data_IF_192670819394
#
_entry.id   IF_192670819394
#
_cell.length_a   1.000
_cell.length_b   1.000
_cell.length_c   1.000
_cell.angle_alpha   90.00
_cell.angle_beta   90.00
_cell.angle_gamma   90.00
#
_symmetry.space_group_name_H-M   'P 1'
#
loop_
_entity.id
_entity.type
_entity.pdbx_description
1 polymer ?
#
# COMPACT_ATOMS: atom_id res chain seq x y z
N UNK A 1 -16.12 -40.75 87.55
CA UNK A 1 -14.77 -39.63 87.67
C UNK A 1 -15.11 -39.40 85.74
N UNK A 2 -15.03 -38.21 85.43
CA UNK A 2 -14.97 -37.51 83.98
C UNK A 2 -14.18 -37.53 83.33
N UNK A 3 -14.71 -37.98 81.82
CA UNK A 3 -13.07 -37.82 80.69
C UNK A 3 -13.83 -37.13 79.78
N UNK A 4 -13.86 -35.74 79.25
CA UNK A 4 -14.09 -35.02 78.53
C UNK A 4 -13.61 -34.92 77.10
N UNK A 5 -14.26 -35.46 75.88
CA UNK A 5 -14.22 -35.68 74.98
C UNK A 5 -14.30 -34.45 74.06
N UNK A 6 -13.09 -33.71 73.52
CA UNK A 6 -12.92 -32.70 72.57
C UNK A 6 -13.03 -33.18 71.13
N UNK A 7 -14.19 -32.53 70.60
CA UNK A 7 -14.33 -32.83 68.56
C UNK A 7 -13.46 -31.67 68.34
N UNK A 8 -12.62 -32.21 67.58
CA UNK A 8 -11.87 -31.03 66.67
C UNK A 8 -12.79 -30.96 65.57
N UNK A 9 -12.91 -30.28 64.81
CA UNK A 9 -13.72 -30.04 63.60
C UNK A 9 -12.56 -29.44 62.64
N UNK A 10 -12.38 -30.09 61.63
CA UNK A 10 -11.48 -30.02 60.65
C UNK A 10 -12.39 -29.34 59.30
N UNK A 11 -11.96 -28.33 59.56
CA UNK A 11 -13.05 -27.64 58.58
C UNK A 11 -11.77 -27.56 56.83
N UNK A 12 -12.38 -27.94 56.02
CA UNK A 12 -11.64 -28.21 54.77
C UNK A 12 -12.14 -26.90 53.96
N UNK A 13 -11.09 -25.70 54.19
CA UNK A 13 -11.46 -24.60 52.70
C UNK A 13 -11.17 -25.21 51.42
N UNK A 14 -12.10 -25.57 50.87
CA UNK A 14 -11.99 -26.16 49.20
C UNK A 14 -11.19 -24.30 48.49
N UNK A 15 -9.69 -24.44 48.18
CA UNK A 15 -9.82 -23.41 47.16
C UNK A 15 -10.06 -23.37 46.13
N UNK A 16 -11.07 -23.16 45.15
CA UNK A 16 -11.08 -23.11 43.95
C UNK A 16 -10.07 -22.00 43.04
N UNK A 17 -9.12 -22.86 42.32
CA UNK A 17 -8.38 -22.01 41.78
C UNK A 17 -9.11 -21.89 40.02
N UNK A 18 -9.42 -20.61 39.91
CA UNK A 18 -9.54 -20.22 38.92
C UNK A 18 -8.44 -19.66 37.55
N UNK A 19 -8.31 -21.23 37.45
CA UNK A 19 -7.94 -21.13 35.87
C UNK A 19 -7.92 -19.93 34.81
N UNK A 20 -7.65 -18.56 35.06
CA UNK A 20 -7.19 -17.81 34.05
C UNK A 20 -6.82 -18.19 32.89
N UNK A 21 -7.22 -18.71 31.90
CA UNK A 21 -6.17 -19.58 30.91
C UNK A 21 -6.14 -18.17 29.83
N UNK A 22 -4.61 -18.25 29.23
CA UNK A 22 -4.15 -17.30 28.84
C UNK A 22 -5.27 -17.09 27.84
N UNK A 23 -5.48 -15.49 27.71
CA UNK A 23 -6.25 -15.17 26.49
C UNK A 23 -5.36 -15.46 25.20
N UNK A 24 -6.04 -16.05 24.14
CA UNK A 24 -5.29 -16.77 22.99
C UNK A 24 -4.77 -15.21 22.04
N UNK A 25 -3.19 -14.52 22.27
CA UNK A 25 -3.18 -13.22 21.22
C UNK A 25 -4.32 -13.59 19.89
N UNK A 26 -5.38 -12.34 20.22
CA UNK A 26 -6.01 -12.07 18.88
C UNK A 26 -4.81 -11.38 17.65
N UNK A 27 -4.32 -11.87 16.82
CA UNK A 27 -3.35 -11.95 15.40
C UNK A 27 -4.39 -12.05 14.32
N UNK A 28 -3.64 -11.39 13.22
CA UNK A 28 -3.87 -11.15 11.85
C UNK A 28 -2.77 -10.95 10.83
N UNK A 29 -2.01 -11.68 10.71
CA UNK A 29 -0.55 -11.36 10.05
C UNK A 29 -0.97 -10.79 8.74
N UNK A 30 -0.47 -9.06 8.36
CA UNK A 30 -0.55 -8.63 7.15
C UNK A 30 0.86 -9.09 6.20
N UNK A 31 0.78 -9.25 5.20
CA UNK A 31 1.77 -9.14 3.85
C UNK A 31 1.80 -7.68 3.14
N UNK A 32 2.91 -6.98 3.63
CA UNK A 32 2.48 -5.63 2.99
C UNK A 32 1.93 -4.54 3.65
N UNK A 33 2.15 -4.62 4.57
CA UNK A 33 1.21 -3.31 5.42
C UNK A 33 2.62 -2.48 6.22
N UNK A 34 3.28 -1.85 5.51
CA UNK A 34 5.14 -1.10 6.36
C UNK A 34 4.23 0.12 6.90
N UNK A 35 4.83 0.10 8.13
CA UNK A 35 4.50 1.56 8.66
C UNK A 35 4.61 2.74 8.01
N UNK A 36 5.68 2.95 7.34
CA UNK A 36 6.07 3.93 6.58
C UNK A 36 5.55 4.20 5.80
N UNK A 37 4.97 3.26 4.91
CA UNK A 37 4.31 3.70 3.85
C UNK A 37 2.55 3.62 4.08
N UNK A 38 1.86 4.17 3.10
CA UNK A 38 0.65 4.72 3.47
C UNK A 38 0.20 5.08 4.92
N UNK A 39 0.90 5.40 5.67
CA UNK A 39 0.75 5.51 7.30
C UNK A 39 -0.40 4.40 7.40
N UNK A 40 0.38 3.48 7.67
CA UNK A 40 0.16 2.25 8.20
C UNK A 40 0.27 1.91 10.02
N UNK A 41 1.10 3.03 10.17
CA UNK A 41 1.12 2.87 11.54
C UNK A 41 0.11 3.73 12.16
N UNK A 42 -1.10 4.47 11.86
CA UNK A 42 -1.85 5.29 12.35
C UNK A 42 -3.26 3.48 11.96
N UNK A 43 -2.77 3.29 11.14
CA UNK A 43 -4.05 2.09 10.99
C UNK A 43 -3.65 0.96 11.76
N UNK A 44 -2.59 0.29 12.11
CA UNK A 44 -2.33 -0.80 12.79
C UNK A 44 -2.58 -0.52 14.63
N UNK A 45 -2.22 0.70 14.95
CA UNK A 45 -2.58 1.08 16.00
C UNK A 45 -4.24 1.16 16.19
N UNK A 46 -4.43 1.76 15.64
CA UNK A 46 -6.05 1.93 15.71
C UNK A 46 -6.87 0.87 15.33
N UNK A 47 -6.57 -0.13 15.00
CA UNK A 47 -7.19 -1.66 14.96
C UNK A 47 -6.69 -2.68 16.02
N UNK A 48 -5.80 -1.88 16.58
CA UNK A 48 -5.16 -2.73 18.37
C UNK A 48 -6.03 -2.16 18.97
N UNK A 49 -6.32 -0.73 18.78
CA UNK A 49 -7.24 0.21 20.52
C UNK A 49 -8.71 -0.20 20.18
N UNK A 50 -9.00 -0.62 19.08
CA UNK A 50 -10.18 -0.68 18.81
C UNK A 50 -11.11 -2.56 18.75
N UNK A 51 -10.30 -3.09 18.36
CA UNK A 51 -10.57 -4.54 17.67
C UNK A 51 -9.65 -5.39 18.54
N UNK A 52 -8.74 -5.08 19.61
CA UNK A 52 -8.15 -6.04 20.19
C UNK A 52 -6.84 -6.84 19.46
N UNK A 53 -7.06 -7.12 18.11
CA UNK A 53 -6.31 -7.52 17.36
C UNK A 53 -5.19 -6.52 16.94
N UNK A 54 -3.46 -7.85 17.22
CA UNK A 54 -2.51 -7.20 16.74
C UNK A 54 -2.51 -7.34 15.33
N UNK A 55 -1.79 -6.86 14.30
CA UNK A 55 -1.51 -7.09 12.70
C UNK A 55 0.14 -7.10 13.10
N UNK A 56 0.86 -8.51 13.33
CA UNK A 56 1.98 -8.29 12.72
C UNK A 56 2.18 -7.98 11.24
N UNK A 57 3.35 -7.17 10.49
CA UNK A 57 3.30 -6.76 9.84
C UNK A 57 5.09 -7.16 9.07
N UNK A 58 5.11 -7.10 7.99
CA UNK A 58 6.36 -7.16 6.80
C UNK A 58 6.49 -6.00 6.01
N UNK A 59 7.71 -6.17 5.24
CA UNK A 59 8.11 -4.75 4.18
C UNK A 59 8.62 -5.12 2.95
N UNK A 60 7.70 -6.92 2.63
CA UNK A 60 7.77 -6.99 1.08
C UNK A 60 6.92 -5.85 0.53
N UNK A 61 7.43 -5.77 -1.22
CA UNK A 61 6.70 -4.81 -1.80
C UNK A 61 4.89 -6.13 -2.49
N UNK A 62 4.37 -5.39 -3.34
CA UNK A 62 3.53 -5.90 -3.69
C UNK A 62 3.79 -7.50 -4.65
N UNK A 63 4.33 -7.79 -5.27
CA UNK A 63 5.69 -9.01 -6.07
C UNK A 63 5.85 -9.75 -5.42
N UNK A 64 7.08 -9.34 -4.27
CA UNK A 64 7.40 -9.98 -3.37
C UNK A 64 6.03 -10.99 -2.07
N UNK A 65 5.02 -9.81 -1.88
CA UNK A 65 3.81 -10.45 -1.29
C UNK A 65 3.54 -12.01 -1.77
N UNK A 66 2.88 -11.50 -3.13
CA UNK A 66 2.16 -12.59 -4.23
C UNK A 66 3.26 -13.50 -4.22
N UNK A 67 4.52 -13.40 -4.44
CA UNK A 67 5.33 -15.10 -4.42
C UNK A 67 5.06 -15.59 -3.32
N UNK A 68 5.29 -14.82 -2.10
CA UNK A 68 5.34 -15.26 -0.98
C UNK A 68 3.68 -16.22 -0.41
N UNK A 69 2.92 -15.68 -1.52
CA UNK A 69 1.36 -16.21 -0.53
C UNK A 69 1.48 -17.24 -1.90
N UNK A 70 1.65 -17.61 -2.60
CA UNK A 70 1.89 -18.65 -3.60
C UNK A 70 2.71 -19.79 -3.20
N UNK A 71 3.87 -19.30 -2.74
CA UNK A 71 4.74 -20.52 -2.09
C UNK A 71 4.10 -21.27 -0.99
N UNK A 72 3.07 -20.50 0.14
CA UNK A 72 2.79 -20.61 1.01
C UNK A 72 1.63 -21.04 1.28
N UNK A 73 1.02 -21.33 -0.68
CA UNK A 73 -0.48 -21.64 -0.70
C UNK A 73 -0.90 -23.21 0.15
N UNK A 74 0.21 -23.99 0.38
CA UNK A 74 -0.61 -25.16 1.54
C UNK A 74 -0.60 -24.79 2.52
N UNK A 75 0.55 -23.97 3.28
CA UNK A 75 0.50 -24.09 4.86
C UNK A 75 0.80 -22.39 4.99
N UNK A 76 -0.31 -21.20 4.47
CA UNK A 76 -0.10 -19.74 4.49
C UNK A 76 0.35 -19.53 5.75
N UNK A 77 0.79 -18.08 5.56
CA UNK A 77 1.32 -17.78 6.98
C UNK A 77 0.34 -16.03 7.28
N UNK A 78 0.47 -15.84 6.23
CA UNK A 78 -0.65 -14.34 6.31
C UNK A 78 -2.04 -14.76 6.65
N UNK A 79 -2.42 -13.54 7.22
CA UNK A 79 -4.48 -13.79 7.16
C UNK A 79 -4.79 -12.53 5.81
N UNK A 80 -4.38 -11.71 6.04
CA UNK A 80 -3.92 -10.23 5.01
C UNK A 80 -3.04 -10.26 4.45
N UNK A 81 -3.37 -9.33 2.97
CA UNK A 81 -2.57 -8.81 2.19
C UNK A 81 -3.05 -7.56 1.85
N UNK A 82 -2.27 -6.56 1.71
CA UNK A 82 -2.05 -5.28 0.81
C UNK A 82 -1.35 -5.45 -0.56
N UNK A 83 -2.09 -5.08 -1.17
CA UNK A 83 -1.34 -4.75 -2.71
C UNK A 83 -2.35 -3.71 -4.03
N UNK A 84 -0.99 -3.42 -4.80
CA UNK A 84 -1.12 -2.31 -5.83
C UNK A 84 -2.59 -2.98 -6.59
N UNK A 85 -3.01 -2.52 -7.46
CA UNK A 85 -4.41 -3.00 -7.80
C UNK A 85 -4.30 -4.47 -8.70
N UNK A 86 -3.74 -3.90 -9.38
CA UNK A 86 -2.95 -5.40 -10.51
C UNK A 86 -2.69 -6.95 -10.32
N UNK A 87 -1.81 -6.38 -8.95
CA UNK A 87 -1.73 -7.64 -7.91
C UNK A 87 -2.43 -8.17 -7.05
N UNK A 88 -3.89 -7.99 -7.19
CA UNK A 88 -4.83 -8.10 -6.46
C UNK A 88 -5.71 -8.98 -7.19
N UNK A 89 -5.71 -8.38 -8.78
CA UNK A 89 -6.26 -9.18 -9.36
C UNK A 89 -5.37 -10.85 -9.81
N UNK A 90 -4.47 -10.62 -9.55
CA UNK A 90 -2.93 -11.87 -9.71
C UNK A 90 -3.14 -12.63 -9.09
N UNK A 91 -3.50 -12.30 -7.96
CA UNK A 91 -3.73 -12.81 -6.11
C UNK A 91 -4.85 -14.09 -6.34
N UNK A 92 -6.12 -13.12 -7.03
CA UNK A 92 -7.08 -14.23 -7.45
C UNK A 92 -7.21 -15.21 -8.22
N UNK A 93 -6.31 -14.97 -9.02
CA UNK A 93 -6.11 -15.44 -10.40
C UNK A 93 -4.93 -16.91 -9.56
N UNK A 94 -4.26 -16.64 -8.84
CA UNK A 94 -3.28 -17.81 -8.05
C UNK A 94 -4.26 -18.62 -7.08
N UNK A 95 -4.94 -18.12 -7.16
CA UNK A 95 -6.44 -18.89 -5.86
C UNK A 95 -5.50 -19.21 -4.48
N UNK A 96 -4.81 -17.55 -4.02
CA UNK A 96 -4.74 -17.40 -3.17
C UNK A 96 -5.25 -16.35 -1.93
N UNK A 97 -6.33 -15.86 -2.73
CA UNK A 97 -7.53 -14.88 -2.01
C UNK A 97 -8.80 -16.03 -1.78
N UNK A 98 -9.04 -15.66 -0.65
CA UNK A 98 -10.56 -16.14 0.08
C UNK A 98 -11.48 -14.79 -0.31
N UNK A 99 -12.82 -15.84 -0.80
CA UNK A 99 -13.68 -14.43 -0.84
C UNK A 99 -14.42 -13.62 0.59
N UNK A 100 -14.90 -12.63 0.83
CA UNK A 100 -15.17 -11.58 1.72
C UNK A 100 -15.33 -10.61 1.09
N UNK A 101 -16.85 -9.92 2.10
CA UNK A 101 -17.53 -9.18 1.91
C UNK A 101 -17.51 -8.17 3.36
N UNK A 102 -16.57 -7.00 3.34
CA UNK A 102 -16.53 -6.28 4.90
C UNK A 102 -17.17 -5.92 4.83
N UNK A 103 -17.69 -5.32 6.05
CA UNK A 103 -18.81 -4.23 6.81
C UNK A 103 -18.52 -2.77 5.59
N UNK A 104 -19.31 -2.48 5.18
CA UNK A 104 -19.52 -0.98 4.36
C UNK A 104 -19.47 -1.69 2.80
N UNK A 105 -19.29 -2.79 2.41
CA UNK A 105 -18.68 -3.43 1.10
C UNK A 105 -19.63 -2.76 0.07
N UNK A 106 -20.51 -2.65 0.11
CA UNK A 106 -21.66 -1.92 -0.39
C UNK A 106 -21.51 -0.36 -0.98
N UNK A 107 -20.90 0.51 0.22
CA UNK A 107 -20.57 1.64 0.01
C UNK A 107 -19.84 1.93 -1.27
N UNK A 108 -18.65 0.93 -1.53
CA UNK A 108 -17.55 0.60 -2.35
C UNK A 108 -18.13 0.72 -3.28
N UNK A 109 -17.40 1.71 -4.60
CA UNK A 109 -17.73 1.65 -5.99
C UNK A 109 -17.62 0.18 -6.81
N UNK A 110 -18.68 -0.11 -7.50
CA UNK A 110 -18.29 -1.52 -8.29
C UNK A 110 -17.44 -1.46 -9.08
N UNK A 111 -16.69 -0.78 -9.59
CA UNK A 111 -15.34 -0.58 -10.52
C UNK A 111 -13.98 -0.68 -9.37
N UNK A 112 -14.77 -0.37 -8.36
CA UNK A 112 -13.18 -0.36 -6.70
C UNK A 112 -13.49 -1.68 -6.23
N UNK A 113 -13.95 -2.87 -6.65
CA UNK A 113 -13.92 -4.27 -5.98
C UNK A 113 -14.40 -5.44 -6.64
N UNK A 114 -13.82 -6.41 -6.76
CA UNK A 114 -13.72 -7.86 -6.77
C UNK A 114 -15.06 -8.28 -7.00
N UNK A 115 -16.46 -8.73 -7.93
CA UNK A 115 -17.56 -8.58 -7.69
C UNK A 115 -17.54 -9.89 -6.98
N UNK A 116 -16.70 -10.79 -6.83
CA UNK A 116 -16.53 -11.93 -5.87
C UNK A 116 -16.04 -11.90 -4.75
N UNK A 117 -15.44 -10.87 -4.40
CA UNK A 117 -15.06 -10.80 -2.83
C UNK A 117 -14.27 -11.06 -2.38
N UNK A 118 -12.93 -11.10 -3.86
CA UNK A 118 -11.69 -11.58 -3.90
C UNK A 118 -10.42 -10.78 -2.96
N UNK A 119 -10.50 -9.07 -3.20
CA UNK A 119 -10.23 -8.10 -3.24
C UNK A 119 -11.15 -6.98 -3.00
N UNK A 120 -11.02 -5.88 -2.36
CA UNK A 120 -11.60 -4.12 -2.07
C UNK A 120 -10.79 -3.51 -2.09
N UNK A 121 -10.78 -2.04 -2.55
CA UNK A 121 -10.04 -0.96 -2.93
C UNK A 121 -10.27 -0.68 -1.42
N UNK A 122 -8.99 -0.26 -0.61
CA UNK A 122 -9.54 0.62 0.39
C UNK A 122 -8.81 2.38 0.45
N UNK A 123 -8.15 2.45 -0.58
CA UNK A 123 -7.66 3.83 -1.17
C UNK A 123 -6.87 3.72 -2.19
N UNK A 124 -6.76 4.90 -2.97
CA UNK A 124 -6.00 5.53 -4.35
C UNK A 124 -5.03 6.32 -3.82
N UNK A 125 -4.21 6.52 -4.60
CA UNK A 125 -3.03 7.88 -5.36
C UNK A 125 -2.99 7.66 -6.69
N UNK A 126 -2.39 9.10 -6.97
CA UNK A 126 -2.06 9.70 -8.15
C UNK A 126 -0.66 9.55 -8.28
N UNK A 127 0.07 8.92 -9.45
CA UNK A 127 1.34 9.27 -9.02
C UNK A 127 1.97 9.99 -9.89
N UNK A 128 3.38 10.78 -9.37
CA UNK A 128 3.60 11.25 -9.84
C UNK A 128 5.49 12.03 -9.51
N UNK A 129 5.88 13.05 -9.25
CA UNK A 129 7.10 13.15 -8.68
C UNK A 129 7.18 14.17 -7.37
N UNK A 130 7.87 12.87 -6.90
CA UNK A 130 7.84 13.30 -4.93
C UNK A 130 9.31 14.08 -4.92
N UNK A 131 9.79 15.30 -4.82
CA UNK A 131 10.94 16.13 -5.47
C UNK A 131 11.21 16.82 -3.75
N UNK A 132 12.27 16.81 -3.46
CA UNK A 132 12.87 16.84 -2.43
C UNK A 132 13.94 18.42 -2.93
N UNK A 133 12.91 19.88 -3.04
CA UNK A 133 13.78 20.87 -3.67
C UNK A 133 15.04 21.04 -3.02
N UNK A 134 15.34 21.00 -1.80
CA UNK A 134 16.76 21.21 -0.99
C UNK A 134 17.82 20.41 -1.75
N UNK A 135 17.66 19.29 -1.78
CA UNK A 135 18.73 18.69 -3.02
C UNK A 135 18.47 18.27 -4.06
N UNK A 136 17.62 19.49 -4.89
CA UNK A 136 17.95 19.84 -5.76
C UNK A 136 19.25 20.48 -6.10
N UNK A 137 19.41 21.41 -5.28
CA UNK A 137 21.04 22.19 -5.11
C UNK A 137 20.58 22.91 -6.09
N UNK A 138 19.75 23.73 -6.67
CA UNK A 138 19.08 25.22 -6.98
C UNK A 138 18.59 25.01 -8.79
N UNK A 139 18.10 23.16 -8.86
CA UNK A 139 17.80 23.09 -10.17
C UNK A 139 16.69 23.52 -10.09
N UNK A 140 15.92 23.71 -11.52
CA UNK A 140 14.68 24.11 -11.21
C UNK A 140 13.81 22.24 -10.75
N UNK A 141 12.76 22.40 -10.66
CA UNK A 141 11.67 21.49 -10.11
C UNK A 141 11.23 20.73 -11.35
N UNK A 142 11.40 19.77 -12.05
CA UNK A 142 11.06 19.41 -13.39
C UNK A 142 9.59 18.65 -13.40
N UNK A 143 8.95 19.43 -14.26
CA UNK A 143 7.44 19.42 -14.95
C UNK A 143 6.99 18.39 -15.80
N UNK A 144 7.72 17.50 -16.38
CA UNK A 144 7.60 16.67 -17.43
C UNK A 144 7.99 15.38 -17.18
N UNK A 145 8.02 14.29 -17.93
CA UNK A 145 8.71 13.24 -17.96
C UNK A 145 9.62 13.11 -18.89
N UNK A 146 9.85 14.42 -19.81
CA UNK A 146 11.08 14.81 -20.91
C UNK A 146 12.35 15.10 -20.27
N UNK A 147 12.10 16.40 -18.92
CA UNK A 147 12.30 16.94 -18.11
C UNK A 147 13.24 15.62 -17.27
N UNK A 148 13.17 14.53 -16.46
CA UNK A 148 13.64 13.56 -15.98
C UNK A 148 15.04 13.28 -16.93
N UNK A 149 15.26 13.29 -18.20
CA UNK A 149 15.30 12.73 -19.05
C UNK A 149 16.84 13.64 -19.32
N UNK A 150 16.85 14.94 -18.62
CA UNK A 150 17.86 15.60 -18.94
C UNK A 150 19.26 15.66 -18.15
N UNK A 151 20.40 15.67 -18.73
CA UNK A 151 21.59 15.46 -17.72
C UNK A 151 21.67 16.18 -16.26
N UNK A 152 20.95 17.44 -16.28
CA UNK A 152 21.12 18.02 -15.01
C UNK A 152 20.29 17.40 -13.74
N UNK A 153 19.35 16.57 -14.29
CA UNK A 153 18.93 15.21 -12.96
C UNK A 153 19.90 14.02 -13.37
N UNK A 154 20.78 13.82 -13.46
CA UNK A 154 22.15 12.19 -13.95
C UNK A 154 21.97 12.15 -12.19
N UNK A 155 21.63 10.90 -11.53
CA UNK A 155 21.88 10.42 -10.14
C UNK A 155 20.77 10.72 -9.44
N UNK A 156 20.03 11.49 -9.74
CA UNK A 156 19.11 12.63 -8.86
C UNK A 156 17.50 11.60 -9.10
N UNK A 157 17.11 10.87 -10.08
CA UNK A 157 15.55 10.46 -9.71
C UNK A 157 16.13 8.53 -9.66
N UNK A 158 14.72 8.55 -8.78
CA UNK A 158 14.38 6.96 -7.90
C UNK A 158 12.94 7.02 -8.74
N UNK A 159 13.29 5.39 -8.73
CA UNK A 159 11.87 4.62 -8.89
C UNK A 159 11.90 3.68 -8.50
N UNK A 160 10.98 2.73 -7.55
CA UNK A 160 10.77 1.53 -7.45
C UNK A 160 10.85 0.43 -8.45
N UNK A 161 11.54 -0.69 -8.17
CA UNK A 161 12.36 -2.07 -9.13
C UNK A 161 10.23 -2.41 -9.59
N UNK A 162 10.17 -1.88 -11.30
CA UNK A 162 8.87 -2.05 -11.60
C UNK A 162 8.67 -3.55 -11.90
N UNK A 163 9.66 -4.67 -11.97
CA UNK A 163 9.42 -5.79 -11.69
C UNK A 163 8.84 -6.40 -10.86
N UNK A 164 8.89 -5.84 -9.82
CA UNK A 164 7.79 -6.73 -8.38
C UNK A 164 7.69 -5.37 -7.72
N UNK A 165 7.84 -4.24 -7.46
CA UNK A 165 7.06 -3.29 -7.04
C UNK A 165 5.99 -2.67 -7.36
N UNK A 166 4.48 -2.43 -6.86
CA UNK A 166 3.67 -2.13 -7.81
C UNK A 166 3.94 -0.95 -8.13
N UNK A 167 4.42 0.59 -7.38
CA UNK A 167 4.41 1.66 -7.68
C UNK A 167 5.60 1.49 -9.10
N UNK A 168 6.33 0.98 -9.06
CA UNK A 168 7.33 0.83 -9.74
C UNK A 168 6.75 0.53 -11.22
N UNK A 169 5.59 -0.89 -11.21
CA UNK A 169 5.22 -0.97 -12.47
C UNK A 169 4.16 0.39 -12.60
N UNK A 170 3.36 0.69 -12.05
CA UNK A 170 2.67 1.87 -12.07
C UNK A 170 3.18 2.95 -12.59
N UNK A 171 4.48 3.52 -12.32
CA UNK A 171 5.34 4.45 -13.21
C UNK A 171 5.98 4.12 -14.39
N UNK A 172 5.93 2.87 -14.41
CA UNK A 172 5.80 1.99 -16.10
C UNK A 172 4.39 2.74 -17.36
N UNK A 173 3.31 2.22 -16.26
CA UNK A 173 2.51 2.48 -16.95
C UNK A 173 1.76 3.78 -17.52
N UNK A 174 2.52 4.73 -16.06
CA UNK A 174 2.32 6.48 -16.17
C UNK A 174 2.76 6.80 -17.18
N UNK A 175 4.14 6.37 -17.87
CA UNK A 175 5.10 7.40 -18.50
C UNK A 175 4.67 6.59 -19.71
N UNK A 176 4.28 5.29 -19.84
CA UNK A 176 4.04 4.68 -21.50
C UNK A 176 2.95 5.47 -21.62
N UNK A 177 1.77 5.63 -20.80
CA UNK A 177 0.10 6.33 -21.49
C UNK A 177 0.51 7.36 -21.55
N UNK A 178 1.12 8.08 -20.77
CA UNK A 178 1.55 9.36 -21.04
C UNK A 178 1.88 10.24 -22.19
N UNK A 179 3.07 9.21 -22.83
CA UNK A 179 3.97 9.31 -23.92
C UNK A 179 3.23 8.74 -25.28
N UNK A 180 1.64 8.44 -25.11
CA UNK A 180 1.01 7.91 -26.37
C UNK A 180 1.34 6.53 -26.35
N UNK A 181 1.43 5.45 -25.27
CA UNK A 181 1.39 4.16 -26.08
C UNK A 181 0.23 3.18 -25.18
N UNK A 182 0.39 2.33 -24.92
CA UNK A 182 -1.03 1.19 -24.31
C UNK A 182 -0.36 0.58 -23.96
N UNK A 183 -1.69 -0.38 -23.77
CA UNK A 183 -1.24 -2.10 -22.89
C UNK A 183 -0.80 -3.08 -23.63
N UNK A 184 -0.89 -2.87 -24.95
CA UNK A 184 -0.54 -3.89 -25.58
C UNK A 184 0.93 -4.01 -25.76
N UNK A 185 1.53 -2.67 -25.86
CA UNK A 185 2.88 -2.44 -26.07
C UNK A 185 3.50 -1.55 -24.92
N UNK A 186 4.22 -2.05 -24.40
CA UNK A 186 5.53 -0.75 -23.28
C UNK A 186 6.16 -0.33 -24.11
N UNK A 187 6.45 -0.26 -24.94
CA UNK A 187 7.56 0.53 -26.03
C UNK A 187 8.13 2.02 -25.66
N UNK A 188 6.94 2.71 -25.16
CA UNK A 188 7.37 4.23 -24.71
C UNK A 188 8.06 4.03 -23.27
N UNK A 189 7.43 3.39 -22.39
CA UNK A 189 7.99 2.98 -20.99
C UNK A 189 9.39 2.48 -21.38
N UNK A 190 9.54 1.48 -22.29
CA UNK A 190 11.35 0.76 -22.00
C UNK A 190 11.89 1.72 -22.69
N UNK A 191 11.58 2.42 -24.07
CA UNK A 191 12.51 3.62 -24.49
C UNK A 191 13.00 4.70 -23.39
N UNK A 192 11.29 5.32 -22.10
CA UNK A 192 12.37 6.18 -21.78
C UNK A 192 13.00 5.72 -20.50
N UNK A 193 12.63 4.32 -19.99
CA UNK A 193 13.27 3.97 -18.78
C UNK A 193 14.96 3.80 -19.33
N UNK A 194 15.17 2.92 -20.88
CA UNK A 194 16.53 3.15 -21.34
C UNK A 194 17.19 4.56 -21.50
N UNK A 195 16.37 5.46 -21.60
CA UNK A 195 17.47 6.69 -21.72
C UNK A 195 17.75 7.46 -20.44
N UNK A 196 16.71 6.95 -19.45
CA UNK A 196 16.66 7.84 -17.96
C UNK A 196 17.90 6.67 -17.38
N UNK A 197 18.39 5.66 -17.57
CA UNK A 197 19.27 4.82 -17.49
C UNK A 197 20.83 5.41 -17.51
N UNK A 198 20.88 6.03 -18.52
CA UNK A 198 21.96 6.72 -19.58
C UNK A 198 22.57 7.61 -17.84
N UNK A 199 21.21 8.40 -16.92
CA UNK A 199 21.34 9.37 -16.30
C UNK A 199 21.78 8.94 -14.70
N UNK A 200 21.69 7.56 -14.70
CA UNK A 200 22.33 6.40 -13.45
C UNK A 200 20.89 6.51 -12.36
N UNK A 201 19.93 6.28 -12.72
CA UNK A 201 18.65 6.32 -12.12
C UNK A 201 19.01 5.69 -10.39
N UNK A 202 18.24 5.95 -9.28
CA UNK A 202 18.45 5.16 -7.94
C UNK A 202 16.92 3.95 -7.84
N UNK A 203 17.30 2.68 -8.11
CA UNK A 203 16.62 1.54 -8.29
C UNK A 203 16.18 0.84 -6.84
N UNK A 204 15.62 1.26 -5.37
CA UNK A 204 15.27 0.84 -4.89
C UNK A 204 14.34 -0.77 -4.58
N UNK A 205 14.29 -1.43 -4.29
CA UNK A 205 13.39 -2.72 -4.30
C UNK A 205 12.17 -2.46 -3.26
N UNK A 206 12.54 -1.07 -2.03
CA UNK A 206 11.70 -1.43 -1.00
C UNK A 206 11.34 0.45 -1.35
N UNK A 207 10.21 0.35 -0.13
CA UNK A 207 9.68 2.29 -0.24
C UNK A 207 10.79 3.25 0.28
N UNK A 208 10.87 4.37 -0.07
CA UNK A 208 12.17 4.96 -0.30
C UNK A 208 11.46 6.49 0.52
N UNK A 209 10.61 6.32 1.19
CA UNK A 209 9.75 8.21 1.61
C UNK A 209 11.34 8.23 2.67
N UNK A 210 11.86 7.82 3.46
CA UNK A 210 12.80 8.61 4.58
C UNK A 210 14.02 8.71 3.54
N UNK A 211 14.34 8.06 2.50
CA UNK A 211 15.52 8.65 1.37
C UNK A 211 15.25 9.72 0.63
N UNK A 212 13.91 10.01 0.39
CA UNK A 212 13.55 11.25 -0.44
C UNK A 212 13.90 12.30 0.73
N UNK A 213 13.05 12.26 2.44
CA UNK A 213 13.16 13.49 3.23
C UNK A 213 14.73 13.70 3.41
N UNK A 214 15.93 12.59 3.59
CA UNK A 214 17.36 12.74 3.66
C UNK A 214 17.65 13.36 2.77
N UNK A 215 16.93 13.65 1.25
CA UNK A 215 17.70 14.15 0.37
C UNK A 215 18.40 13.30 -0.58
N UNK A 216 18.61 11.98 0.11
CA UNK A 216 19.76 11.06 -0.41
C UNK A 216 18.85 10.78 -2.09
N UNK A 217 17.47 10.50 -2.34
CA UNK A 217 16.61 10.18 -3.30
C UNK A 217 16.30 12.02 -3.68
N UNK A 218 16.96 13.03 -4.52
CA UNK A 218 16.18 14.22 -4.66
C UNK A 218 14.55 14.46 -5.33
N UNK A 219 14.66 12.90 -6.41
CA UNK A 219 13.40 12.89 -6.95
C UNK A 219 12.63 11.39 -7.03
N UNK A 220 11.23 11.46 -6.73
CA UNK A 220 10.94 10.01 -7.04
C UNK A 220 10.15 9.87 -7.49
N UNK A 221 9.74 8.74 -8.38
CA UNK A 221 8.04 8.64 -8.91
C UNK A 221 7.32 7.42 -7.73
N UNK A 222 6.90 8.50 -7.00
CA UNK A 222 5.74 8.15 -6.01
C UNK A 222 4.61 8.91 -5.93
N UNK A 223 3.35 8.48 -5.12
CA UNK A 223 2.02 8.78 -4.69
C UNK A 223 1.87 10.29 -4.16
N UNK A 224 1.39 10.84 -4.62
CA UNK A 224 0.81 12.07 -4.03
C UNK A 224 0.48 11.81 -2.40
N UNK A 225 -0.07 11.20 -2.12
CA UNK A 225 -0.31 11.11 -0.36
C UNK A 225 1.05 10.88 0.43
N UNK A 226 2.20 10.15 -0.14
CA UNK A 226 3.41 10.84 0.43
C UNK A 226 4.27 12.03 0.57
N UNK A 227 3.73 12.29 -0.50
CA UNK A 227 4.25 13.73 -0.99
C UNK A 227 3.79 14.59 -0.12
N UNK A 228 2.35 14.71 0.01
CA UNK A 228 1.54 15.32 0.51
C UNK A 228 2.05 15.38 2.54
N UNK A 229 2.36 14.07 2.79
CA UNK A 229 2.58 13.60 4.33
C UNK A 229 4.04 14.50 4.78
N UNK A 230 4.98 14.05 3.77
CA UNK A 230 6.01 14.79 3.88
C UNK A 230 5.75 16.67 3.91
N UNK A 231 5.29 17.05 3.23
CA UNK A 231 5.33 18.26 3.14
C UNK A 231 4.19 18.95 4.44
N UNK A 232 2.84 18.56 4.42
CA UNK A 232 2.13 18.79 5.52
C UNK A 232 2.33 18.16 7.14
N UNK A 233 3.02 16.53 7.49
CA UNK A 233 3.20 16.36 8.66
C UNK A 233 4.24 16.36 8.87
N UNK A 234 5.07 16.26 8.02
CA UNK A 234 6.72 15.98 8.30
C UNK A 234 7.17 17.18 8.15
N UNK A 235 6.68 18.50 7.45
CA UNK A 235 6.91 19.81 7.23
C UNK A 235 8.60 19.87 6.52
N UNK A 236 8.56 18.97 5.56
CA UNK A 236 9.84 18.53 4.87
C UNK A 236 9.98 19.75 3.63
N UNK A 237 10.83 19.86 2.84
CA UNK A 237 10.92 21.07 2.01
C UNK A 237 10.44 20.18 0.32
N UNK A 238 9.32 19.43 0.47
CA UNK A 238 9.46 18.39 -0.82
C UNK A 238 8.01 19.44 -1.05
N UNK A 239 8.24 18.92 -2.58
CA UNK A 239 6.63 19.33 -3.91
C UNK A 239 6.64 17.74 -4.55
N UNK A 240 5.09 18.38 -4.58
CA UNK A 240 4.81 17.02 -5.73
C UNK A 240 4.03 17.68 -6.78
N UNK A 241 4.55 16.90 -7.99
CA UNK A 241 4.45 17.43 -9.53
C UNK A 241 3.37 16.16 -9.90
N UNK A 242 2.11 16.52 -10.63
CA UNK A 242 1.98 16.07 -12.15
C UNK A 242 2.32 15.98 -12.87
N UNK A 243 3.23 15.71 -13.95
CA UNK A 243 3.83 15.15 -15.01
C UNK A 243 2.77 16.67 -16.15
N UNK A 244 3.54 17.03 -16.79
CA UNK A 244 2.37 18.25 -18.08
C UNK A 244 2.11 16.91 -18.68
N UNK A 245 2.63 15.95 -19.32
CA UNK A 245 1.77 14.92 -20.35
C UNK A 245 0.98 14.24 -19.70
N UNK A 246 0.67 14.08 -18.36
CA UNK A 246 -0.04 13.14 -18.01
C UNK A 246 0.73 12.08 -17.00
N UNK A 247 -0.39 11.42 -15.94
CA UNK A 247 0.32 10.04 -15.50
C UNK A 247 -0.91 9.37 -14.80
N UNK A 248 -1.09 8.70 -13.84
CA UNK A 248 -2.30 7.27 -13.58
C UNK A 248 -2.54 8.08 -12.45
N UNK A 249 -4.20 7.65 -11.92
CA UNK A 249 -4.61 7.08 -10.81
C UNK A 249 -4.71 5.78 -10.34
N UNK A 250 -4.21 5.03 -9.49
CA UNK A 250 -4.21 4.02 -9.04
C UNK A 250 -4.86 3.26 -7.97
N UNK A 251 -6.05 2.10 -7.49
CA UNK A 251 -6.44 1.83 -6.75
C UNK A 251 -5.41 1.09 -5.99
N UNK A 252 -5.26 0.82 -4.55
CA UNK A 252 -4.56 -0.03 -3.42
C UNK A 252 -5.86 -0.66 -3.38
N UNK A 253 -5.49 -2.73 -2.95
CA UNK A 253 -6.51 -3.11 -2.78
C UNK A 253 -6.22 -3.99 -1.29
N UNK A 254 -7.02 -4.63 -0.64
CA UNK A 254 -7.14 -5.26 0.55
C UNK A 254 -7.44 -7.02 0.36
N UNK A 255 -6.71 -8.03 0.69
CA UNK A 255 -7.55 -9.17 0.53
C UNK A 255 -7.32 -10.39 1.71
N UNK A 256 -8.27 -10.87 2.08
CA UNK A 256 -8.57 -12.07 2.94
C UNK A 256 -7.56 -13.16 2.61
N UNK A 257 -6.62 -13.58 3.10
CA UNK A 257 -5.78 -14.75 2.43
C UNK A 257 -6.85 -16.20 2.68
N UNK A 258 -6.90 -16.86 1.44
CA UNK A 258 -7.64 -18.13 1.40
C UNK A 258 -6.58 -19.03 2.53
N UNK A 259 -7.01 -20.01 3.18
CA UNK A 259 -6.73 -20.75 4.50
C UNK A 259 -6.15 -20.17 5.76
N UNK A 260 -5.53 -18.86 5.37
CA UNK A 260 -4.90 -18.29 6.42
C UNK A 260 -5.37 -18.79 7.74
N UNK A 261 -4.11 -18.46 8.82
CA UNK A 261 -3.74 -19.23 10.00
C UNK A 261 -5.05 -18.44 11.20
N UNK A 262 -5.63 -17.17 10.81
CA UNK A 262 -6.48 -15.99 11.54
C UNK A 262 -7.40 -15.57 10.35
N UNK A 263 -8.45 -16.61 9.97
CA UNK A 263 -9.57 -15.85 9.20
C UNK A 263 -10.56 -14.85 9.57
N UNK A 264 -10.77 -14.66 10.71
CA UNK A 264 -11.92 -14.15 11.69
C UNK A 264 -11.22 -12.74 12.01
N UNK A 265 -9.79 -12.85 12.49
CA UNK A 265 -8.93 -11.85 12.34
C UNK A 265 -8.42 -11.08 11.26
N UNK A 266 -8.17 -11.65 10.62
CA UNK A 266 -7.83 -11.37 9.20
C UNK A 266 -9.62 -10.20 8.44
N UNK A 267 -10.79 -11.01 9.10
CA UNK A 267 -11.89 -10.35 8.45
C UNK A 267 -12.08 -9.34 9.17
N UNK A 268 -11.79 -9.16 10.52
CA UNK A 268 -12.09 -7.90 11.33
C UNK A 268 -11.01 -6.38 10.93
N UNK A 269 -9.65 -7.09 10.49
CA UNK A 269 -8.96 -6.22 9.47
C UNK A 269 -9.41 -5.61 8.57
N UNK A 270 -10.05 -6.13 7.86
CA UNK A 270 -10.79 -5.92 6.22
C UNK A 270 -12.14 -4.38 7.01
N UNK A 271 -12.97 -5.19 8.04
CA UNK A 271 -13.72 -4.00 8.51
C UNK A 271 -13.42 -3.24 8.85
N UNK A 272 -11.85 -3.15 9.55
CA UNK A 272 -11.64 -1.92 10.60
C UNK A 272 -11.41 -0.83 8.66
N UNK A 273 -10.54 -1.41 8.25
CA UNK A 273 -9.89 -0.66 7.30
C UNK A 273 -11.03 0.31 6.17
N UNK A 274 -11.98 -0.52 6.17
CA UNK A 274 -13.37 0.32 5.58
C UNK A 274 -14.71 0.86 6.47
N UNK A 275 -14.06 0.89 7.50
CA UNK A 275 -14.96 1.37 8.50
C UNK A 275 -14.94 3.03 8.16
N UNK A 276 -15.90 3.76 8.63
CA UNK A 276 -15.56 5.34 8.86
C UNK A 276 -14.35 5.99 9.73
N UNK A 277 -13.63 5.45 10.69
CA UNK A 277 -12.46 5.42 11.45
C UNK A 277 -11.65 4.78 10.83
N UNK A 278 -11.05 4.11 10.05
CA UNK A 278 -10.27 3.49 8.68
C UNK A 278 -10.00 4.10 7.63
N UNK A 279 -11.40 4.65 7.28
CA UNK A 279 -11.59 5.70 6.06
C UNK A 279 -10.56 7.23 5.94
N UNK A 280 -11.50 7.24 7.16
CA UNK A 280 -11.05 8.89 7.96
C UNK A 280 -9.96 8.59 8.19
N UNK A 281 -8.74 7.85 8.58
CA UNK A 281 -7.26 7.78 9.25
C UNK A 281 -6.38 7.53 7.20
N UNK A 282 -6.91 7.12 6.42
CA UNK A 282 -6.59 7.20 4.92
C UNK A 282 -6.47 8.96 4.59
N UNK A 283 -7.52 9.24 4.91
CA UNK A 283 -7.53 10.70 4.77
C UNK A 283 -6.78 11.66 5.57
N UNK A 284 -6.70 11.50 6.81
CA UNK A 284 -5.58 12.65 7.48
C UNK A 284 -4.67 11.97 7.07
N UNK A 285 -4.13 10.50 6.41
CA UNK A 285 -2.74 10.63 5.63
C UNK A 285 -2.44 11.03 4.12
N UNK A 286 -3.65 12.20 3.66
CA UNK A 286 -4.08 12.22 2.25
C UNK A 286 -4.08 11.14 1.45
N UNK A 287 -4.32 10.15 1.51
CA UNK A 287 -4.79 9.10 0.69
C UNK A 287 -6.15 9.40 0.36
N UNK A 288 -6.69 9.00 -0.79
CA UNK A 288 -8.11 8.93 -1.39
C UNK A 288 -8.81 8.25 -0.76
N UNK A 289 -9.98 8.14 0.16
CA UNK A 289 -10.51 7.03 0.46
C UNK A 289 -11.30 6.52 -0.12
N UNK A 290 -11.89 5.13 -0.35
CA UNK A 290 -12.92 4.65 -1.16
C UNK A 290 -14.18 4.82 -1.15
N UNK A 291 -14.72 5.33 0.26
CA UNK A 291 -16.05 5.50 0.30
C UNK A 291 -16.46 7.19 0.70
N UNK A 292 -17.39 7.19 -0.03
CA UNK A 292 -17.82 8.69 -0.05
C UNK A 292 -18.00 9.32 0.97
N UNK A 293 -17.11 10.78 1.34
CA UNK A 293 -17.43 12.04 2.63
C UNK A 293 -16.46 11.84 3.63
N UNK A 294 -15.55 10.75 3.31
CA UNK A 294 -14.14 10.01 4.52
C UNK A 294 -13.56 11.69 4.31
N UNK A 295 -13.38 12.25 3.69
CA UNK A 295 -12.30 13.16 3.27
C UNK A 295 -13.09 14.63 3.72
N UNK A 296 -12.42 14.90 4.81
CA UNK A 296 -13.08 16.75 5.36
C UNK A 296 -12.54 17.68 3.94
N UNK A 297 -13.05 18.64 3.79
CA UNK A 297 -12.90 20.48 3.24
C UNK A 297 -11.79 20.74 3.11
N UNK A 298 -11.41 21.12 4.69
CA UNK A 298 -9.81 21.61 4.67
C UNK A 298 -8.51 20.51 4.38
N UNK A 299 -9.19 19.25 4.47
CA UNK A 299 -7.91 18.48 4.25
C UNK A 299 -7.78 18.11 2.85
N UNK A 300 -8.82 18.02 1.68
CA UNK A 300 -9.19 18.08 0.46
C UNK A 300 -8.52 19.30 -0.13
N UNK A 301 -8.43 20.64 0.49
CA UNK A 301 -7.80 22.32 -0.06
C UNK A 301 -6.69 21.90 0.31
N UNK A 302 -5.84 21.08 0.77
CA UNK A 302 -4.26 20.83 1.01
C UNK A 302 -3.50 20.39 -0.46
N UNK A 303 -4.69 19.66 -1.27
CA UNK A 303 -4.22 18.98 -2.50
C UNK A 303 -3.75 20.10 -3.84
N UNK A 304 -3.07 19.36 -4.65
CA UNK A 304 -3.14 19.87 -6.10
C UNK A 304 -4.31 20.68 -6.44
N UNK A 305 -4.63 22.02 -6.98
CA UNK A 305 -5.61 22.28 -7.81
C UNK A 305 -6.73 20.97 -8.75
N UNK A 306 -7.58 20.84 -8.98
CA UNK A 306 -8.34 19.87 -9.37
C UNK A 306 -8.27 19.65 -10.87
N UNK A 307 -7.46 20.92 -11.31
CA UNK A 307 -6.78 21.15 -13.07
C UNK A 307 -5.89 20.23 -13.20
N UNK A 308 -4.94 19.64 -11.98
CA UNK A 308 -3.55 19.06 -12.23
C UNK A 308 -4.35 18.02 -12.67
N UNK A 309 -5.14 17.38 -11.15
CA UNK A 309 -5.05 16.12 -11.26
C UNK A 309 -6.24 15.66 -12.64
N UNK A 310 -6.82 16.24 -13.45
CA UNK A 310 -7.45 15.97 -14.93
C UNK A 310 -6.84 15.75 -15.43
N UNK A 311 -5.19 15.55 -15.52
CA UNK A 311 -4.09 14.84 -15.89
C UNK A 311 -3.87 13.33 -15.48
N UNK A 312 -4.51 12.90 -14.72
CA UNK A 312 -4.48 11.92 -13.89
C UNK A 312 -5.62 10.84 -14.73
N UNK A 313 -5.09 9.72 -15.72
CA UNK A 313 -6.22 9.03 -16.45
C UNK A 313 -6.52 7.90 -14.88
N UNK A 314 -7.55 7.88 -14.62
CA UNK A 314 -8.12 5.97 -14.33
C UNK A 314 -7.35 4.71 -14.96
N UNK A 315 -6.75 3.73 -14.32
CA UNK A 315 -6.30 2.68 -14.99
C UNK A 315 -7.17 1.51 -15.48
N UNK A 316 -6.98 0.77 -15.93
CA UNK A 316 -7.53 -0.48 -16.15
C UNK A 316 -6.70 -1.61 -16.19
N UNK A 317 -6.92 -1.75 -14.43
CA UNK A 317 -6.28 -3.27 -13.99
C UNK A 317 -6.23 -4.40 -14.31
N UNK A 318 -7.35 -4.75 -15.28
CA UNK A 318 -6.69 -5.88 -15.81
C UNK A 318 -6.49 -6.12 -16.72
N UNK A 319 -6.21 -5.26 -17.46
CA UNK A 319 -5.35 -5.26 -19.10
C UNK A 319 -4.09 -5.02 -17.88
N UNK A 320 -3.69 -3.92 -16.84
CA UNK A 320 -2.55 -4.36 -16.30
C UNK A 320 -2.16 -5.09 -15.93
N UNK A 321 -2.77 -5.91 -14.76
CA UNK A 321 -2.33 -7.27 -14.32
C UNK A 321 -2.09 -8.22 -16.09
N UNK A 322 -2.53 -8.47 -17.10
CA UNK A 322 -2.81 -9.05 -18.19
C UNK A 322 -0.88 -8.66 -18.69
N UNK A 323 -0.92 -7.44 -18.92
CA UNK A 323 0.32 -6.89 -19.27
C UNK A 323 1.67 -7.36 -18.76
N UNK A 324 1.82 -6.87 -17.18
CA UNK A 324 2.58 -6.80 -16.80
C UNK A 324 3.99 -7.84 -17.26
N UNK A 325 3.46 -9.23 -17.06
CA UNK A 325 4.93 -9.93 -17.10
C UNK A 325 5.77 -10.22 -18.45
N UNK A 326 4.65 -9.73 -19.38
CA UNK A 326 5.24 -9.55 -20.95
C UNK A 326 6.24 -7.97 -20.68
N UNK A 327 5.91 -6.63 -19.76
CA UNK A 327 6.70 -5.73 -19.33
C UNK A 327 7.67 -5.96 -18.91
N UNK A 328 7.58 -7.14 -17.80
CA UNK A 328 8.99 -7.39 -16.85
C UNK A 328 9.88 -7.89 -17.62
N UNK A 329 9.29 -9.16 -18.11
CA UNK A 329 10.35 -9.89 -19.56
C UNK A 329 11.05 -8.63 -20.24
N UNK A 330 10.36 -7.73 -20.61
CA UNK A 330 11.04 -6.54 -21.40
C UNK A 330 12.17 -5.56 -20.76
N UNK A 331 11.99 -5.53 -19.85
CA UNK A 331 12.42 -4.30 -19.08
C UNK A 331 13.81 -5.16 -18.29
N UNK A 332 13.72 -6.20 -17.87
CA UNK A 332 14.55 -7.14 -18.08
C UNK A 332 16.29 -7.11 -19.15
N UNK A 333 15.18 -7.28 -20.21
CA UNK A 333 16.07 -7.88 -21.24
C UNK A 333 16.88 -6.37 -22.09
N UNK A 334 16.06 -5.38 -22.14
CA UNK A 334 16.11 -4.13 -22.99
C UNK A 334 16.82 -2.70 -21.95
N UNK A 335 16.34 -3.33 -20.32
CA UNK A 335 16.77 -1.81 -20.04
C UNK A 335 17.62 -1.76 -18.82
N UNK A 336 18.21 -3.65 -18.29
CA UNK A 336 18.80 -3.79 -17.13
C UNK A 336 20.44 -4.49 -18.10
#
# INVERSE_FOLDING_TARGET
>A
MIAMLKHLFLGAAALLAVAVSPAAAQTAICYNCPPEWADWASQLRAIKQDTGVTVPHDNKNSGQSLAALIAEKANPVADVVYLGGPFGIQAKAAGVTAPYRPANWDEVPADMKDPDGHWVTIHSGTLGFFVNRDALGGKPVPQSWADLLKPDYAGMVGYLDPTSAAVGYVGAVAVNLALGGDYDSFDKAIGWFRDLHRNSPIVPKQTSYARVLSGEIPILLDYDFNAYRAMHTDKAPVEFVIPAEGTVAVPYVMALVANGPNPDHGKTVLDFVLSDKGQGLWANAFMRPVRAGAMAPDLAAKFLPAADYARARAVDLDRMAAAQKGFTDRYLADVN
#
